data_IF_262054939441
#
_entry.id   IF_262054939441
#
_cell.length_a   1.000
_cell.length_b   1.000
_cell.length_c   1.000
_cell.angle_alpha   90.00
_cell.angle_beta   90.00
_cell.angle_gamma   90.00
#
_symmetry.space_group_name_H-M   'P 1'
#
loop_
_entity.id
_entity.type
_entity.pdbx_description
1 polymer ?
#
# COMPACT_ATOMS: atom_id res chain seq x y z
N UNK A 1 29.50 -14.00 20.41
CA UNK A 1 29.34 -12.79 19.59
C UNK A 1 30.37 -12.27 18.73
N UNK A 2 29.87 -12.32 17.51
CA UNK A 2 30.80 -11.60 16.36
C UNK A 2 29.63 -10.64 15.44
N UNK A 3 29.78 -9.67 15.13
CA UNK A 3 30.07 -8.50 14.48
C UNK A 3 29.32 -8.50 12.96
N UNK A 4 28.47 -6.92 12.98
CA UNK A 4 28.41 -6.17 11.86
C UNK A 4 27.10 -6.50 11.07
N UNK A 5 25.67 -5.45 11.57
CA UNK A 5 25.72 -4.71 10.40
C UNK A 5 25.21 -3.37 10.89
N UNK A 6 26.10 -2.18 11.27
CA UNK A 6 25.58 -1.01 10.97
C UNK A 6 24.88 -0.34 9.92
N UNK A 7 23.73 -0.08 9.83
CA UNK A 7 22.16 0.74 9.31
C UNK A 7 22.15 1.56 9.13
N UNK A 8 23.75 2.63 9.25
CA UNK A 8 23.33 3.91 9.05
C UNK A 8 23.45 3.90 7.81
N UNK A 9 22.24 5.28 7.67
CA UNK A 9 22.06 5.88 6.23
C UNK A 9 20.56 5.21 5.49
N UNK A 10 19.76 4.52 5.99
CA UNK A 10 18.36 5.00 5.24
C UNK A 10 17.04 5.19 5.46
N UNK A 11 17.07 4.82 7.10
CA UNK A 11 15.76 4.79 7.83
C UNK A 11 14.58 5.41 7.65
N UNK A 12 14.93 6.68 6.75
CA UNK A 12 13.70 7.48 6.30
C UNK A 12 13.32 6.79 4.93
N UNK A 13 14.21 6.04 4.05
CA UNK A 13 13.83 5.26 3.00
C UNK A 13 12.84 3.90 3.11
N UNK A 14 13.31 3.10 3.89
CA UNK A 14 12.79 1.85 4.86
C UNK A 14 11.26 2.53 5.28
N UNK A 15 11.50 3.43 5.95
CA UNK A 15 9.84 4.04 6.70
C UNK A 15 9.07 4.66 5.31
N UNK A 16 9.70 5.43 4.18
CA UNK A 16 8.59 5.30 2.99
C UNK A 16 8.28 4.09 1.93
N UNK A 17 9.51 2.80 2.31
CA UNK A 17 9.24 2.12 1.42
C UNK A 17 8.11 0.84 2.48
N UNK A 18 7.87 0.86 3.43
CA UNK A 18 6.80 0.88 4.30
C UNK A 18 5.70 1.46 4.53
N UNK A 19 5.43 2.86 4.06
CA UNK A 19 4.43 3.49 3.56
C UNK A 19 4.11 2.82 2.25
N UNK A 20 4.69 2.65 1.67
CA UNK A 20 4.09 2.42 -0.06
C UNK A 20 3.92 0.71 -0.17
N UNK A 21 4.32 -0.11 1.11
CA UNK A 21 3.75 -1.58 1.18
C UNK A 21 2.65 -1.91 1.43
N UNK A 22 2.77 -0.63 2.67
CA UNK A 22 0.89 -0.74 3.02
C UNK A 22 0.06 0.13 2.39
N UNK A 23 0.52 0.62 1.50
CA UNK A 23 -0.51 1.52 0.09
C UNK A 23 -0.64 0.06 -0.62
N UNK A 24 0.20 -0.64 -0.96
CA UNK A 24 -0.02 -1.98 -1.98
C UNK A 24 -0.88 -3.13 -1.78
N UNK A 25 -1.01 -3.12 -0.33
CA UNK A 25 -1.51 -4.70 0.86
C UNK A 25 -0.62 -5.74 0.43
N UNK A 26 1.36 -5.47 0.20
CA UNK A 26 2.16 -6.19 1.03
C UNK A 26 1.61 -6.47 2.98
N UNK A 27 0.51 -7.48 2.49
CA UNK A 27 0.11 -7.96 3.90
C UNK A 27 1.48 -9.09 4.03
N UNK A 28 2.06 -9.08 5.56
CA UNK A 28 3.05 -10.18 5.90
C UNK A 28 2.44 -11.90 5.76
N UNK A 29 3.54 -12.48 5.59
CA UNK A 29 3.28 -13.67 4.99
C UNK A 29 2.47 -14.68 5.89
N UNK A 30 2.96 -13.85 7.14
CA UNK A 30 1.91 -14.48 8.61
C UNK A 30 0.60 -14.15 8.42
N UNK A 31 0.19 -12.89 7.92
CA UNK A 31 -1.28 -12.33 7.87
C UNK A 31 -2.17 -13.14 6.07
N UNK A 32 -1.46 -13.28 5.40
CA UNK A 32 -1.57 -14.03 4.26
C UNK A 32 -1.69 -15.78 4.68
N UNK A 33 -1.16 -16.04 5.42
CA UNK A 33 -1.31 -17.61 5.59
C UNK A 33 -2.35 -17.57 6.65
N UNK A 34 -2.88 -16.83 7.56
CA UNK A 34 -4.41 -16.88 7.87
C UNK A 34 -5.13 -16.46 7.12
N UNK A 35 -5.23 -15.86 5.93
CA UNK A 35 -6.10 -15.25 5.32
C UNK A 35 -6.64 -16.27 4.38
N UNK A 36 -5.73 -17.07 3.62
CA UNK A 36 -5.65 -18.47 3.06
C UNK A 36 -6.18 -19.45 3.44
N UNK A 37 -6.25 -19.59 5.21
CA UNK A 37 -6.80 -20.85 5.69
C UNK A 37 -8.22 -20.08 6.04
N UNK A 38 -8.52 -18.96 6.48
CA UNK A 38 -9.95 -18.57 6.83
C UNK A 38 -10.64 -18.03 6.32
N UNK A 39 -9.85 -17.02 5.61
CA UNK A 39 -10.31 -15.93 4.38
C UNK A 39 -10.91 -16.38 3.53
N UNK A 40 -12.23 -15.53 2.65
CA UNK A 40 -12.58 -15.64 1.50
C UNK A 40 -12.02 -14.57 0.32
N UNK A 41 -10.95 -15.28 -0.86
CA UNK A 41 -10.54 -14.55 -1.73
C UNK A 41 -11.40 -13.31 -1.96
N UNK A 42 -12.59 -13.08 -2.13
CA UNK A 42 -13.83 -12.53 -2.63
C UNK A 42 -13.54 -10.97 -1.70
N UNK A 43 -13.06 -11.00 -0.28
CA UNK A 43 -12.75 -9.47 0.22
C UNK A 43 -11.58 -8.77 -0.71
N UNK A 44 -10.45 -9.58 -0.74
CA UNK A 44 -9.73 -8.66 -1.66
C UNK A 44 -9.69 -8.36 -2.86
N UNK A 45 -10.46 -9.08 -3.28
CA UNK A 45 -11.15 -8.70 -4.90
C UNK A 45 -11.78 -7.29 -4.58
N UNK A 46 -12.69 -7.29 -3.47
CA UNK A 46 -13.82 -6.19 -3.60
C UNK A 46 -12.80 -4.73 -3.02
N UNK A 47 -12.08 -5.13 -2.10
CA UNK A 47 -11.22 -4.35 -1.49
C UNK A 47 -10.18 -3.40 -2.71
N UNK A 48 -9.58 -4.17 -4.08
CA UNK A 48 -9.30 -3.61 -5.01
C UNK A 48 -9.98 -3.18 -5.91
N UNK A 49 -11.19 -3.35 -5.92
CA UNK A 49 -12.13 -2.82 -7.28
C UNK A 49 -12.60 -1.23 -6.03
N UNK A 50 -13.01 -1.50 -5.00
CA UNK A 50 -13.17 -0.13 -4.38
C UNK A 50 -11.85 0.73 -4.42
N UNK A 51 -10.58 0.37 -3.91
CA UNK A 51 -9.82 1.29 -4.15
C UNK A 51 -9.65 1.83 -5.98
N UNK A 52 -9.83 0.70 -6.95
CA UNK A 52 -9.77 1.47 -8.29
C UNK A 52 -10.60 2.17 -8.45
N UNK A 53 -11.87 2.30 -7.61
CA UNK A 53 -12.66 3.44 -7.79
C UNK A 53 -12.31 5.02 -7.27
N UNK A 54 -12.21 4.78 -5.52
CA UNK A 54 -11.35 6.09 -5.62
C UNK A 54 -10.04 6.57 -6.21
N UNK A 55 -9.34 5.79 -6.54
CA UNK A 55 -8.22 6.48 -7.55
C UNK A 55 -8.67 7.02 -8.25
N UNK A 56 -9.85 6.83 -9.33
CA UNK A 56 -10.36 7.65 -10.18
C UNK A 56 -11.16 8.60 -10.04
N UNK A 57 -11.74 8.58 -9.02
CA UNK A 57 -12.67 10.19 -8.31
C UNK A 57 -11.17 10.90 -8.16
N UNK A 58 -10.20 10.67 -7.47
CA UNK A 58 -9.45 11.66 -7.14
C UNK A 58 -8.28 12.33 -8.15
N UNK A 59 -8.33 11.56 -9.23
CA UNK A 59 -8.07 11.81 -10.70
C UNK A 59 -8.77 12.94 -11.40
N UNK A 60 -9.86 12.37 -11.31
CA UNK A 60 -11.10 13.31 -11.86
C UNK A 60 -11.34 14.88 -10.80
N UNK A 61 -11.03 14.56 -9.60
CA UNK A 61 -10.96 16.00 -8.59
C UNK A 61 -9.70 16.80 -9.45
N UNK A 62 -8.45 16.11 -9.44
CA UNK A 62 -7.55 16.69 -9.52
C UNK A 62 -7.34 17.70 -11.11
N UNK A 63 -7.87 17.08 -11.72
CA UNK A 63 -8.22 17.50 -13.16
C UNK A 63 -9.07 18.46 -13.50
N UNK A 64 -10.35 18.58 -12.89
CA UNK A 64 -11.34 19.28 -12.71
C UNK A 64 -10.96 20.30 -12.01
N UNK A 65 -10.33 20.36 -10.65
CA UNK A 65 -9.16 21.72 -9.69
C UNK A 65 -8.18 22.30 -10.53
N UNK A 66 -7.82 21.29 -11.46
CA UNK A 66 -6.32 21.90 -12.63
C UNK A 66 -7.39 23.29 -13.78
N UNK A 67 -8.26 22.57 -14.10
CA UNK A 67 -9.00 22.97 -15.13
C UNK A 67 -9.78 24.27 -14.51
N UNK A 68 -10.41 24.35 -13.55
CA UNK A 68 -11.03 25.09 -12.51
C UNK A 68 -10.12 26.43 -12.04
N UNK A 69 -8.42 26.71 -12.37
CA UNK A 69 -7.99 27.64 -11.73
C UNK A 69 -7.04 27.53 -12.98
N UNK A 70 -7.12 27.50 -13.78
CA UNK A 70 -6.58 27.67 -15.49
C UNK A 70 -7.80 28.82 -16.52
#
# INVERSE_FOLDING_TARGET
MPILSQHNSNSFLQVVKSIFAAFIGVQSEKNRAMDFNHGKASHYILAGIIGVIVFILILALVVQFVIANY
#
